data_IF_289439817306
#
_entry.id   IF_289439817306
#
_cell.length_a   1.000
_cell.length_b   1.000
_cell.length_c   1.000
_cell.angle_alpha   90.00
_cell.angle_beta   90.00
_cell.angle_gamma   90.00
#
_symmetry.space_group_name_H-M   'P 1'
#
loop_
_entity.id
_entity.type
_entity.pdbx_description
1 polymer ?
#
# COMPACT_ATOMS: atom_id res chain seq x y z
N UNK A 1 1.11 -27.96 -36.54
CA UNK A 1 2.27 -26.50 -35.82
C UNK A 1 1.75 -26.54 -34.98
N UNK A 2 1.98 -26.06 -33.39
CA UNK A 2 1.27 -25.23 -32.62
C UNK A 2 1.97 -24.08 -32.82
N UNK A 3 1.16 -22.75 -32.41
CA UNK A 3 1.43 -21.54 -33.12
C UNK A 3 2.12 -21.16 -31.85
N UNK A 4 3.50 -20.55 -32.22
CA UNK A 4 4.41 -20.06 -30.76
C UNK A 4 3.97 -18.68 -30.08
N UNK A 5 2.77 -18.14 -30.79
CA UNK A 5 1.92 -17.10 -30.34
C UNK A 5 0.90 -17.52 -28.84
N UNK A 6 0.33 -19.15 -29.22
CA UNK A 6 0.07 -19.54 -27.83
C UNK A 6 0.60 -20.06 -26.84
N UNK A 7 1.70 -20.11 -27.06
CA UNK A 7 2.90 -20.56 -26.10
C UNK A 7 3.62 -19.23 -25.25
N UNK A 8 3.57 -18.18 -26.28
CA UNK A 8 4.19 -16.99 -25.55
C UNK A 8 2.34 -16.34 -24.57
N UNK A 9 1.78 -16.28 -25.06
CA UNK A 9 0.23 -15.88 -24.17
C UNK A 9 0.56 -16.97 -23.11
N UNK A 10 0.18 -18.23 -22.88
CA UNK A 10 0.51 -19.02 -21.83
C UNK A 10 1.32 -18.63 -20.73
N UNK A 11 2.83 -18.52 -21.38
CA UNK A 11 3.62 -18.13 -20.47
C UNK A 11 3.45 -16.49 -19.68
N UNK A 12 3.07 -15.31 -20.82
CA UNK A 12 2.69 -14.15 -20.23
C UNK A 12 1.45 -14.40 -19.09
N UNK A 13 0.60 -15.48 -18.86
CA UNK A 13 -0.48 -16.06 -18.21
C UNK A 13 -0.18 -16.77 -17.28
N UNK A 14 0.65 -17.62 -17.05
CA UNK A 14 1.39 -18.18 -16.46
C UNK A 14 2.20 -17.27 -15.28
N UNK A 15 2.95 -16.51 -15.69
CA UNK A 15 4.13 -15.27 -15.26
C UNK A 15 3.11 -14.21 -14.63
N UNK A 16 2.12 -13.83 -15.11
CA UNK A 16 0.94 -13.20 -14.21
C UNK A 16 0.59 -13.89 -13.31
N UNK A 17 -0.04 -15.23 -13.36
CA UNK A 17 -0.51 -15.65 -11.94
C UNK A 17 0.64 -16.17 -11.08
N UNK A 18 1.77 -16.44 -11.49
CA UNK A 18 2.75 -16.09 -10.63
C UNK A 18 3.06 -15.34 -9.74
N UNK A 19 3.12 -14.19 -10.25
CA UNK A 19 3.24 -12.78 -9.87
C UNK A 19 1.68 -12.18 -8.80
N UNK A 20 0.67 -12.95 -9.19
CA UNK A 20 -0.26 -12.97 -8.45
C UNK A 20 -0.03 -13.65 -6.97
N UNK A 21 1.19 -14.53 -6.90
CA UNK A 21 1.01 -15.28 -5.94
C UNK A 21 2.28 -14.44 -4.89
N UNK A 22 3.23 -13.52 -5.51
CA UNK A 22 4.52 -12.35 -4.50
C UNK A 22 3.53 -11.46 -4.10
N UNK A 23 1.96 -10.71 -4.42
CA UNK A 23 2.31 -9.79 -3.60
C UNK A 23 1.19 -10.49 -2.61
N UNK A 24 2.14 -9.26 -1.32
CA UNK A 24 2.04 -9.42 0.38
C UNK A 24 0.91 -7.96 0.43
N UNK A 25 -0.10 -8.85 1.47
CA UNK A 25 -1.35 -7.51 1.57
C UNK A 25 -0.61 -6.52 2.75
N UNK A 26 -0.51 -5.46 3.02
CA UNK A 26 0.28 -4.57 4.16
C UNK A 26 -1.43 -3.55 4.27
N UNK A 27 -1.15 -3.85 5.70
CA UNK A 27 -2.08 -2.23 6.49
C UNK A 27 -0.87 -1.49 6.55
N UNK A 28 -2.31 -0.02 6.95
CA UNK A 28 -1.35 1.15 7.06
C UNK A 28 -2.12 1.81 7.72
N UNK A 29 -1.94 1.69 8.45
CA UNK A 29 -2.58 3.13 9.61
C UNK A 29 -1.83 4.71 10.03
N UNK A 30 -2.53 5.55 9.73
CA UNK A 30 -2.07 7.22 9.70
C UNK A 30 -2.27 7.89 11.08
N UNK A 31 -1.57 8.23 12.01
CA UNK A 31 -1.54 8.70 13.01
C UNK A 31 -1.45 10.43 12.55
N UNK A 32 -1.96 11.23 12.89
CA UNK A 32 -1.67 13.13 12.72
C UNK A 32 -2.78 13.88 13.32
N UNK A 33 -1.93 15.05 13.59
CA UNK A 33 -2.04 16.33 14.65
C UNK A 33 -3.06 17.03 13.60
N UNK A 34 -3.31 16.90 12.70
CA UNK A 34 -4.68 17.40 11.76
C UNK A 34 -5.90 16.85 12.38
N UNK A 35 -6.91 17.52 13.24
CA UNK A 35 -8.20 17.46 13.41
C UNK A 35 -9.34 16.80 12.20
N UNK A 36 -8.79 17.08 10.99
CA UNK A 36 -8.98 16.56 9.85
C UNK A 36 -8.66 15.50 9.41
N UNK A 37 -9.17 14.35 10.19
CA UNK A 37 -8.33 12.78 10.25
C UNK A 37 -8.60 12.18 8.79
N UNK A 38 -9.28 12.58 7.77
CA UNK A 38 -9.13 12.75 6.54
C UNK A 38 -9.96 13.58 5.57
N UNK A 39 -8.67 14.06 4.74
CA UNK A 39 -9.37 14.93 3.62
C UNK A 39 -9.48 13.69 2.34
N UNK A 40 -10.37 14.06 1.45
CA UNK A 40 -10.52 13.35 -0.01
C UNK A 40 -9.34 13.55 -0.64
N UNK A 41 -8.18 14.61 -0.24
CA UNK A 41 -6.89 14.73 -0.97
C UNK A 41 -5.91 13.48 -0.24
N UNK A 42 -6.20 13.23 1.19
CA UNK A 42 -5.41 11.69 1.32
C UNK A 42 -6.15 10.83 0.96
N UNK A 43 -6.97 10.30 0.60
CA UNK A 43 -7.54 8.87 -0.01
C UNK A 43 -7.27 8.78 -1.09
N UNK A 44 -7.27 10.47 -2.15
CA UNK A 44 -6.06 10.04 -3.22
C UNK A 44 -5.03 9.77 -3.48
N UNK A 45 -4.00 9.96 -2.36
CA UNK A 45 -2.66 9.76 -2.29
C UNK A 45 -2.82 8.18 -2.14
N UNK A 46 -3.30 8.13 -1.22
CA UNK A 46 -3.39 6.07 -1.13
C UNK A 46 -3.91 5.97 -1.98
N UNK A 47 -4.83 6.07 -3.03
CA UNK A 47 -5.41 5.50 -3.87
C UNK A 47 -4.41 5.16 -5.25
N UNK A 48 -3.50 6.18 -5.55
CA UNK A 48 -2.45 6.39 -6.45
C UNK A 48 -0.93 5.11 -6.33
N UNK A 49 -1.46 4.58 -4.58
CA UNK A 49 -0.30 3.42 -4.55
C UNK A 49 -1.60 2.28 -4.53
N UNK A 50 -2.31 2.09 -4.73
CA UNK A 50 -3.42 0.78 -4.78
C UNK A 50 -3.75 0.98 -3.23
N UNK A 51 -3.85 1.54 -2.30
CA UNK A 51 -4.01 1.46 -0.94
C UNK A 51 -5.47 1.96 -1.01
N UNK A 52 -6.57 1.06 -0.14
CA UNK A 52 -7.99 1.60 -0.49
C UNK A 52 -8.19 1.51 1.30
N UNK A 53 -9.42 2.08 1.71
CA UNK A 53 -9.95 2.38 3.07
C UNK A 53 -10.95 1.40 3.09
N UNK A 54 -11.41 0.42 2.10
CA UNK A 54 -12.36 -0.20 1.92
C UNK A 54 -11.78 -1.66 1.55
N UNK A 55 -12.36 -2.56 2.30
CA UNK A 55 -11.94 -4.07 1.85
C UNK A 55 -12.92 -5.04 1.47
N UNK A 56 -13.33 -5.76 0.62
CA UNK A 56 -14.58 -6.60 0.43
C UNK A 56 -15.83 -6.15 1.07
N UNK A 57 -16.52 -4.71 0.44
CA UNK A 57 -17.25 -4.28 1.35
C UNK A 57 -17.63 -3.83 2.53
N UNK A 58 -16.19 -3.46 2.96
CA UNK A 58 -16.41 -3.32 4.77
C UNK A 58 -15.18 -2.24 4.73
N UNK A 59 -15.82 -1.30 5.29
CA UNK A 59 -14.99 0.45 5.68
C UNK A 59 -13.99 -0.34 6.87
N UNK A 60 -12.35 0.26 6.54
CA UNK A 60 -11.37 0.35 7.55
C UNK A 60 -11.38 1.27 8.57
N UNK A 61 -10.96 1.30 9.16
CA UNK A 61 -10.35 2.43 10.88
C UNK A 61 -10.87 3.42 9.72
N UNK A 62 -10.38 4.10 10.47
CA UNK A 62 -10.75 6.20 10.26
C UNK A 62 -8.89 5.74 10.30
N UNK A 63 -8.34 6.52 9.24
CA UNK A 63 -6.99 6.67 8.48
C UNK A 63 -6.12 5.23 8.51
N UNK A 64 -6.64 4.27 8.01
CA UNK A 64 -6.64 3.04 7.85
C UNK A 64 -6.86 2.34 6.63
N UNK A 65 -5.50 1.98 5.78
CA UNK A 65 -5.89 1.71 4.55
C UNK A 65 -4.78 0.57 4.58
N UNK A 66 -5.40 -0.07 3.19
CA UNK A 66 -4.81 -1.83 3.21
C UNK A 66 -4.46 -1.66 1.25
N UNK A 67 -3.30 -2.30 0.94
CA UNK A 67 -2.70 -2.33 -0.26
C UNK A 67 -2.01 -3.59 -0.72
N UNK A 68 -2.04 -4.07 -1.75
CA UNK A 68 -1.03 -4.88 -2.19
C UNK A 68 0.76 -3.99 -1.85
N UNK A 69 1.40 -5.26 -1.99
CA UNK A 69 2.89 -4.27 -2.19
C UNK A 69 3.82 -6.27 -2.33
N UNK A 70 4.76 -6.09 -3.63
CA UNK A 70 5.37 -7.10 -3.78
C UNK A 70 6.45 -7.83 -2.82
N UNK A 71 7.09 -6.88 -1.96
CA UNK A 71 7.71 -7.05 -1.22
C UNK A 71 7.91 -6.26 -0.05
N UNK A 72 8.21 -6.94 1.26
CA UNK A 72 8.49 -6.08 2.30
C UNK A 72 9.23 -4.32 1.86
N UNK A 73 10.55 -4.91 1.37
CA UNK A 73 11.39 -3.15 1.32
C UNK A 73 10.68 -2.31 0.03
N UNK A 74 9.45 -2.98 -0.60
CA UNK A 74 8.87 -2.55 -1.53
C UNK A 74 7.66 -1.63 -0.69
N UNK A 75 7.08 -2.23 -0.07
CA UNK A 75 6.29 -1.66 1.36
C UNK A 75 7.00 -0.48 2.27
N UNK A 76 8.02 -0.72 2.43
CA UNK A 76 8.99 0.40 3.13
C UNK A 76 9.47 1.61 2.20
N UNK A 77 9.51 1.37 1.00
CA UNK A 77 9.78 2.16 -0.25
C UNK A 77 8.55 3.18 0.01
N UNK A 78 7.80 2.15 -0.34
CA UNK A 78 6.30 2.76 -0.16
C UNK A 78 6.05 3.82 0.83
N UNK A 79 5.78 3.39 1.57
CA UNK A 79 5.17 4.27 3.10
C UNK A 79 6.66 5.99 2.89
N UNK A 80 7.64 5.83 2.41
CA UNK A 80 8.69 7.16 2.58
C UNK A 80 7.83 7.88 1.28
N UNK A 81 7.62 7.51 0.51
CA UNK A 81 7.04 8.21 -0.83
C UNK A 81 5.92 8.12 -0.44
N UNK A 82 4.54 7.88 0.29
CA UNK A 82 3.41 8.40 0.61
C UNK A 82 3.61 9.28 1.38
N UNK A 83 4.88 9.29 2.58
CA UNK A 83 5.05 10.07 3.79
C UNK A 83 5.35 12.06 3.04
N UNK A 84 6.27 11.53 1.81
CA UNK A 84 6.52 12.90 1.24
C UNK A 84 5.13 13.25 0.31
N UNK A 85 4.60 12.47 -0.56
CA UNK A 85 3.32 13.00 -1.29
C UNK A 85 2.53 13.74 0.07
N UNK A 86 2.29 13.09 1.38
CA UNK A 86 1.42 13.78 2.64
C UNK A 86 2.18 14.85 2.79
N UNK A 87 3.35 15.00 2.94
CA UNK A 87 4.10 15.91 3.10
C UNK A 87 4.00 17.64 2.41
N UNK A 88 4.53 17.66 1.09
CA UNK A 88 4.18 18.10 0.26
C UNK A 88 2.58 18.54 -0.39
N UNK A 89 2.04 17.95 -0.21
CA UNK A 89 0.12 18.38 0.46
C UNK A 89 0.14 18.86 1.42
N UNK A 90 0.48 19.21 2.61
CA UNK A 90 0.17 20.25 3.92
C UNK A 90 -0.20 18.81 4.71
N UNK A 91 -0.09 17.83 4.33
CA UNK A 91 -1.16 16.62 5.64
C UNK A 91 -0.29 15.80 6.13
N UNK A 92 1.08 16.08 6.37
CA UNK A 92 1.96 15.42 6.84
C UNK A 92 1.36 14.80 8.22
N UNK A 93 1.26 13.48 7.85
CA UNK A 93 0.84 12.61 9.33
C UNK A 93 2.24 12.80 10.62
N UNK A 94 1.76 12.57 11.75
CA UNK A 94 3.06 12.29 12.86
C UNK A 94 3.33 11.14 12.87
N UNK A 95 3.00 10.18 12.39
CA UNK A 95 3.69 8.71 12.33
C UNK A 95 2.53 7.75 10.89
N UNK A 96 3.37 7.37 10.40
CA UNK A 96 2.58 6.64 9.28
C UNK A 96 3.28 4.80 10.14
N UNK A 97 2.16 3.98 10.48
CA UNK A 97 2.11 2.47 10.58
C UNK A 97 1.97 1.43 9.67
N UNK A 98 2.96 1.30 8.80
CA UNK A 98 2.58 -0.22 8.17
C UNK A 98 2.80 -1.54 8.66
N UNK A 99 1.97 -2.71 8.34
CA UNK A 99 2.62 -3.72 8.52
C UNK A 99 2.27 -4.59 6.98
N UNK A 100 2.77 -5.50 7.04
CA UNK A 100 2.55 -6.95 6.26
C UNK A 100 1.81 -8.04 7.27
N UNK A 101 0.42 -8.34 6.12
CA UNK A 101 -0.55 -9.05 6.58
C UNK A 101 0.03 -10.53 7.07
N UNK A 102 0.18 -11.27 8.29
CA UNK A 102 0.51 -12.50 8.62
C UNK A 102 2.32 -12.44 8.80
N UNK A 103 3.24 -11.38 9.36
CA UNK A 103 4.04 -11.08 9.09
C UNK A 103 3.94 -10.11 10.96
N UNK A 104 4.91 -10.45 12.03
CA UNK A 104 4.67 -9.42 13.45
C UNK A 104 5.60 -8.01 12.78
N UNK A 105 5.37 -7.28 11.56
CA UNK A 105 6.54 -6.42 11.35
C UNK A 105 5.03 -4.50 11.43
N UNK A 106 6.27 -4.15 12.15
CA UNK A 106 5.65 -2.75 11.98
C UNK A 106 7.02 -1.81 11.11
N UNK A 107 6.19 -1.10 10.37
CA UNK A 107 7.18 -0.38 9.05
C UNK A 107 6.90 1.24 10.32
N UNK A 108 7.46 2.13 10.14
CA UNK A 108 7.22 3.18 11.40
C UNK A 108 8.45 4.13 9.71
N UNK A 109 7.40 5.37 10.10
CA UNK A 109 8.28 6.94 9.27
C UNK A 109 9.79 6.30 10.04
N UNK A 110 10.61 7.33 8.86
CA UNK A 110 11.93 7.77 9.57
C UNK A 110 11.94 8.57 10.96
N UNK A 111 10.67 9.78 10.58
CA UNK A 111 10.77 11.00 11.74
C UNK A 111 9.93 10.06 13.24
N UNK A 112 9.30 9.08 12.91
CA UNK A 112 8.67 8.50 14.51
C UNK A 112 9.59 8.36 15.85
N UNK A 113 9.23 9.38 16.89
CA UNK A 113 10.48 9.66 17.84
C UNK A 113 10.02 8.52 18.86
N UNK A 114 9.67 7.54 18.65
CA UNK A 114 9.20 6.19 19.74
C UNK A 114 10.21 5.61 19.39
#
# INVERSE_FOLDING_TARGET
MWNDDYMEKAAEIFQKINDDNDSQWMLISIDSDSGESTTPERDEIFGKHNFSREYNGTLLPESTYLGKVLTQDAGESLIEEIWQELTDAKLAPRRICGGIINEPLIIRSPNDPD
#
